data_IF_202182403673
#
_entry.id   IF_202182403673
#
_cell.length_a   1.000
_cell.length_b   1.000
_cell.length_c   1.000
_cell.angle_alpha   90.00
_cell.angle_beta   90.00
_cell.angle_gamma   90.00
#
_symmetry.space_group_name_H-M   'P 1'
#
loop_
_entity.id
_entity.type
_entity.pdbx_description
1 polymer ?
#
# COMPACT_ATOMS: atom_id res chain seq x y z
N UNK A 1 8.80 28.00 11.29
CA UNK A 1 8.81 27.90 10.00
C UNK A 1 9.49 26.98 9.38
N UNK A 2 10.96 27.12 9.07
CA UNK A 2 12.03 26.50 8.17
C UNK A 2 11.62 24.68 8.45
N UNK A 3 11.99 24.52 9.78
CA UNK A 3 11.95 23.50 10.22
C UNK A 3 10.61 22.34 9.28
N UNK A 4 9.02 23.08 9.44
CA UNK A 4 8.06 22.52 8.18
C UNK A 4 8.51 22.56 7.23
N UNK A 5 8.72 23.52 6.21
CA UNK A 5 9.25 22.84 5.22
C UNK A 5 10.21 22.03 4.63
N UNK A 6 10.94 21.76 5.44
CA UNK A 6 12.49 20.79 5.17
C UNK A 6 10.96 19.65 4.96
N UNK A 7 10.17 19.47 6.35
CA UNK A 7 9.46 18.01 6.70
C UNK A 7 8.42 18.02 5.47
N UNK A 8 7.81 19.20 4.82
CA UNK A 8 7.44 19.22 3.88
C UNK A 8 7.74 18.77 2.31
N UNK A 9 9.00 18.67 2.84
CA UNK A 9 9.86 18.60 1.48
C UNK A 9 10.28 16.60 1.53
N UNK A 10 10.68 16.50 2.32
CA UNK A 10 10.97 15.04 3.11
C UNK A 10 9.99 14.10 2.64
N UNK A 11 8.50 14.14 3.32
CA UNK A 11 7.73 13.77 2.74
C UNK A 11 7.65 13.65 1.44
N UNK A 12 7.20 14.44 0.46
CA UNK A 12 7.52 14.17 -0.94
C UNK A 12 8.35 13.49 -1.60
N UNK A 13 9.43 13.62 -1.20
CA UNK A 13 10.76 12.91 -1.63
C UNK A 13 10.27 11.21 -1.33
N UNK A 14 10.36 11.00 0.11
CA UNK A 14 10.04 9.66 0.14
C UNK A 14 8.74 9.01 -0.09
N UNK A 15 7.63 10.02 -0.69
CA UNK A 15 6.46 8.95 -1.22
C UNK A 15 6.29 8.81 -2.34
N UNK A 16 7.38 9.93 -3.35
CA UNK A 16 7.39 9.86 -4.61
C UNK A 16 8.79 8.76 -4.86
N UNK A 17 9.45 8.68 -4.12
CA UNK A 17 10.54 7.63 -4.15
C UNK A 17 10.16 6.07 -4.05
N UNK A 18 9.33 6.22 -3.20
CA UNK A 18 8.47 4.82 -2.98
C UNK A 18 7.57 4.23 -4.23
N UNK A 19 7.03 5.11 -4.42
CA UNK A 19 5.83 4.70 -5.47
C UNK A 19 6.40 4.27 -7.39
N UNK A 20 7.70 5.26 -7.40
CA UNK A 20 8.66 5.33 -8.53
C UNK A 20 9.66 4.34 -8.39
N UNK A 21 9.35 3.30 -7.25
CA UNK A 21 11.04 2.98 -6.96
C UNK A 21 12.17 3.52 -7.11
N UNK A 22 12.39 4.69 -7.27
CA UNK A 22 13.71 5.75 -7.53
C UNK A 22 14.35 5.89 -6.05
N UNK A 23 15.44 6.10 -6.65
CA UNK A 23 16.22 6.79 -4.90
C UNK A 23 16.04 7.89 -3.86
N UNK A 24 16.01 7.88 -2.84
CA UNK A 24 15.44 9.35 -2.54
C UNK A 24 16.52 10.53 -2.79
N UNK A 25 16.12 11.45 -2.68
CA UNK A 25 16.76 12.72 -3.24
C UNK A 25 17.41 13.45 -2.06
N UNK A 26 16.68 13.39 -0.95
CA UNK A 26 17.34 13.53 0.78
C UNK A 26 18.01 12.17 1.53
N UNK A 27 18.87 12.75 1.31
CA UNK A 27 19.49 11.66 2.37
C UNK A 27 19.59 11.11 3.89
N UNK A 28 19.20 10.48 4.80
CA UNK A 28 18.64 10.12 5.86
C UNK A 28 19.92 10.46 6.63
N UNK A 29 21.09 9.91 6.26
CA UNK A 29 22.25 10.58 6.99
C UNK A 29 22.92 11.78 7.14
N UNK A 30 22.46 12.67 5.85
CA UNK A 30 22.56 14.16 6.04
C UNK A 30 21.46 15.21 6.43
N UNK A 31 20.13 14.41 7.48
CA UNK A 31 19.43 15.38 8.03
C UNK A 31 19.54 15.62 9.64
N UNK A 32 19.97 16.40 9.82
CA UNK A 32 20.09 17.36 11.17
C UNK A 32 18.67 17.99 11.64
N UNK A 33 17.61 17.95 11.01
CA UNK A 33 16.20 19.30 11.13
C UNK A 33 15.77 18.64 12.23
N UNK A 34 15.96 18.74 13.59
CA UNK A 34 14.37 18.26 14.14
C UNK A 34 13.16 17.95 13.66
N UNK A 35 12.32 17.24 13.97
CA UNK A 35 11.11 17.61 13.81
C UNK A 35 10.42 18.55 14.39
N UNK A 36 9.34 19.12 13.73
CA UNK A 36 8.77 20.34 13.84
C UNK A 36 7.90 19.83 15.71
N UNK A 37 7.98 21.52 16.47
CA UNK A 37 7.05 21.19 17.51
C UNK A 37 5.85 20.76 17.57
N UNK A 38 5.38 19.78 18.00
CA UNK A 38 4.29 19.36 18.48
C UNK A 38 3.06 20.48 19.46
N UNK A 39 2.53 21.20 18.81
CA UNK A 39 1.78 22.24 18.90
C UNK A 39 0.99 23.39 17.79
N UNK A 40 -0.21 23.51 18.70
CA UNK A 40 -1.57 23.95 17.99
C UNK A 40 -0.49 25.68 18.12
N UNK A 41 -0.91 26.48 16.40
CA UNK A 41 -0.58 27.18 15.35
C UNK A 41 -1.04 28.75 16.49
N UNK A 42 -1.88 28.58 16.88
CA UNK A 42 -2.60 29.71 17.78
C UNK A 42 -1.76 29.76 19.26
N UNK A 43 -0.78 29.01 19.51
CA UNK A 43 0.29 28.68 20.79
C UNK A 43 1.45 29.30 20.47
N UNK A 44 1.73 29.67 19.30
CA UNK A 44 3.27 29.80 18.63
C UNK A 44 2.92 31.65 18.45
N UNK A 45 3.87 32.33 19.35
CA UNK A 45 3.96 33.41 19.18
C UNK A 45 5.20 33.99 18.90
N UNK A 46 5.93 35.58 18.74
CA UNK A 46 7.06 35.46 18.38
C UNK A 46 8.34 35.55 19.25
N UNK A 47 8.95 34.17 19.01
CA UNK A 47 9.85 33.79 19.86
C UNK A 47 9.51 32.55 21.14
N UNK A 48 8.53 33.17 21.29
CA UNK A 48 8.09 31.41 22.66
C UNK A 48 6.71 30.75 22.39
N UNK A 49 6.14 29.83 22.90
CA UNK A 49 5.48 28.98 23.09
C UNK A 49 4.71 29.45 24.64
N UNK A 50 3.23 29.64 23.71
CA UNK A 50 2.09 29.94 25.04
C UNK A 50 2.14 28.55 25.88
N UNK A 51 1.71 27.58 25.44
CA UNK A 51 1.75 26.19 25.94
C UNK A 51 2.87 25.37 26.04
N UNK A 52 3.20 24.59 26.79
CA UNK A 52 4.16 23.42 26.54
C UNK A 52 3.91 22.38 25.18
N UNK A 53 4.85 22.01 24.27
CA UNK A 53 4.34 21.00 23.18
C UNK A 53 3.87 19.22 23.91
N UNK A 54 3.24 19.29 22.86
CA UNK A 54 2.85 17.71 23.55
C UNK A 54 4.12 16.64 23.44
N UNK A 55 4.06 16.07 24.08
CA UNK A 55 5.04 14.76 24.29
C UNK A 55 4.86 13.32 24.66
N UNK A 56 3.46 13.01 24.60
CA UNK A 56 3.39 11.55 24.41
C UNK A 56 1.75 11.93 23.86
N UNK A 57 1.63 10.56 23.21
CA UNK A 57 0.49 10.42 22.27
C UNK A 57 -0.69 10.16 23.09
N UNK A 58 -0.61 9.72 24.34
CA UNK A 58 -1.99 9.54 25.01
C UNK A 58 -2.50 11.38 25.36
N UNK A 59 -1.67 12.29 24.80
CA UNK A 59 -2.48 13.46 25.08
C UNK A 59 -3.40 13.79 24.08
N UNK A 60 -4.03 15.33 24.19
CA UNK A 60 -4.74 15.42 23.28
C UNK A 60 -3.80 15.96 22.07
N UNK A 61 -4.41 15.49 20.70
CA UNK A 61 -3.59 16.49 19.89
C UNK A 61 -3.92 17.62 19.28
N UNK A 62 -2.41 17.86 19.05
CA UNK A 62 -3.06 19.45 18.17
C UNK A 62 -2.56 19.62 16.73
N UNK A 63 -2.88 21.23 16.20
CA UNK A 63 -2.30 21.06 14.33
C UNK A 63 -1.56 20.47 14.33
N UNK A 64 -0.44 20.07 14.86
CA UNK A 64 0.69 19.19 14.03
C UNK A 64 1.09 17.88 14.18
N UNK A 65 0.25 17.39 15.23
CA UNK A 65 0.69 15.63 15.84
C UNK A 65 0.25 14.99 14.82
N UNK A 66 -0.77 14.93 13.80
CA UNK A 66 -0.85 14.70 12.34
C UNK A 66 -0.09 14.21 11.63
N UNK A 67 0.56 15.65 11.55
CA UNK A 67 1.79 15.73 10.06
C UNK A 67 2.98 14.79 10.90
N UNK A 68 3.79 15.05 11.83
CA UNK A 68 4.49 14.70 12.76
C UNK A 68 4.57 13.16 12.86
N UNK A 69 3.38 12.31 13.58
CA UNK A 69 2.88 11.08 12.87
C UNK A 69 2.84 10.26 11.49
N UNK A 70 2.78 11.13 10.82
CA UNK A 70 2.51 10.91 9.25
C UNK A 70 4.29 10.94 9.23
N UNK A 71 5.36 11.91 9.00
CA UNK A 71 6.76 11.81 8.91
C UNK A 71 6.95 10.64 9.78
N UNK A 72 7.31 10.19 10.64
CA UNK A 72 7.34 9.08 11.65
C UNK A 72 7.08 8.05 10.85
N UNK A 73 6.26 7.65 10.29
CA UNK A 73 6.01 6.09 9.37
C UNK A 73 7.09 6.46 7.86
N UNK A 74 7.22 7.82 7.32
CA UNK A 74 8.08 8.07 6.84
C UNK A 74 9.68 7.61 6.66
N UNK A 75 10.13 7.82 7.93
CA UNK A 75 10.98 7.29 8.45
C UNK A 75 10.95 5.52 8.34
N UNK A 76 10.44 4.66 8.76
CA UNK A 76 9.93 3.35 8.97
C UNK A 76 10.18 3.16 7.43
N UNK A 77 9.45 3.53 6.34
CA UNK A 77 9.65 3.27 5.03
C UNK A 77 10.90 3.85 4.32
N UNK A 78 12.19 4.52 5.00
CA UNK A 78 13.40 5.15 4.28
C UNK A 78 14.18 3.31 5.03
N UNK A 79 14.11 3.01 6.20
CA UNK A 79 14.62 2.11 6.72
C UNK A 79 14.46 0.87 6.41
N UNK A 80 12.79 0.88 5.87
CA UNK A 80 12.16 -0.14 5.01
C UNK A 80 13.46 -0.69 3.64
N UNK A 81 13.32 0.84 2.70
CA UNK A 81 14.17 0.82 1.62
C UNK A 81 15.37 0.68 1.97
N UNK A 82 16.18 1.31 2.94
CA UNK A 82 18.15 0.57 3.28
C UNK A 82 17.71 -0.25 3.59
N UNK A 83 17.20 -1.28 4.21
CA UNK A 83 17.39 -2.61 5.06
C UNK A 83 16.51 -3.58 3.70
N UNK A 84 15.71 -3.53 3.19
CA UNK A 84 14.89 -4.70 2.27
C UNK A 84 15.37 -4.63 0.85
N UNK A 85 15.33 -3.47 0.16
CA UNK A 85 15.64 -3.16 -0.78
C UNK A 85 16.98 -2.18 -1.16
N UNK A 86 17.77 -2.23 -0.29
CA UNK A 86 19.21 -2.21 -0.78
C UNK A 86 20.32 -2.69 -1.59
N UNK A 87 20.71 -1.80 -2.35
CA UNK A 87 22.24 -2.15 -3.66
C UNK A 87 22.88 -3.29 -3.58
N UNK A 88 22.80 -4.59 -3.55
CA UNK A 88 24.02 -5.52 -3.43
C UNK A 88 23.24 -6.72 -2.92
N UNK A 89 21.98 -6.54 -2.44
CA UNK A 89 21.41 -7.83 -2.03
C UNK A 89 21.18 -8.80 -3.52
N UNK A 90 21.64 -10.04 -3.52
CA UNK A 90 21.24 -10.90 -4.66
C UNK A 90 19.27 -10.22 -4.92
N UNK A 91 18.80 -10.19 -5.91
CA UNK A 91 17.25 -10.22 -6.51
C UNK A 91 16.55 -11.47 -6.11
N UNK A 92 17.19 -12.66 -6.07
CA UNK A 92 16.28 -14.03 -5.43
C UNK A 92 16.91 -14.01 -4.36
N UNK A 93 17.30 -13.16 -3.03
CA UNK A 93 17.19 -13.46 -1.75
C UNK A 93 16.04 -13.04 -1.32
N UNK A 94 15.43 -13.86 -0.15
CA UNK A 94 14.39 -13.13 0.86
C UNK A 94 14.90 -12.50 1.63
N UNK A 95 14.31 -11.67 1.48
CA UNK A 95 14.79 -10.62 3.39
C UNK A 95 15.08 -10.90 4.25
N UNK A 96 16.03 -10.46 5.42
CA UNK A 96 16.16 -11.01 6.73
C UNK A 96 14.61 -11.22 7.75
N UNK A 97 14.57 -12.28 7.90
CA UNK A 97 13.05 -12.09 8.76
C UNK A 97 13.14 -11.66 10.13
N UNK A 98 14.49 -11.35 10.84
CA UNK A 98 14.71 -10.27 12.57
C UNK A 98 14.44 -9.09 11.71
N UNK A 99 14.71 -8.42 10.66
CA UNK A 99 14.38 -7.33 10.22
C UNK A 99 13.39 -7.30 9.70
N UNK A 100 12.57 -7.99 9.04
CA UNK A 100 11.11 -8.00 8.58
C UNK A 100 10.03 -7.68 9.79
N UNK A 101 9.83 -8.82 10.45
CA UNK A 101 9.61 -8.69 11.88
C UNK A 101 9.75 -7.58 12.86
N UNK A 102 10.90 -6.58 13.20
CA UNK A 102 11.24 -5.15 14.17
C UNK A 102 10.55 -4.57 12.74
N UNK A 103 10.01 -4.43 11.60
CA UNK A 103 9.71 -3.63 11.42
C UNK A 103 7.85 -3.61 11.30
N UNK A 104 7.79 -4.80 10.49
CA UNK A 104 6.34 -5.47 11.53
C UNK A 104 6.20 -4.95 13.02
N UNK A 105 6.78 -4.99 14.03
CA UNK A 105 6.38 -4.19 15.08
C UNK A 105 6.48 -2.75 15.36
N UNK A 106 7.49 -1.99 14.55
CA UNK A 106 7.67 -1.01 14.22
C UNK A 106 6.38 -0.24 13.39
N UNK A 107 5.82 -0.58 12.24
CA UNK A 107 4.27 -0.23 12.08
C UNK A 107 3.35 -0.68 12.88
N UNK A 108 2.61 -1.42 13.50
CA UNK A 108 2.23 -2.04 14.45
C UNK A 108 1.95 -0.83 15.51
N UNK A 109 3.40 -1.03 15.68
CA UNK A 109 3.22 0.76 17.11
C UNK A 109 2.67 2.35 16.74
N UNK A 110 3.21 2.31 15.36
CA UNK A 110 2.81 3.53 14.77
C UNK A 110 1.59 3.52 14.51
N UNK A 111 1.27 2.44 14.10
CA UNK A 111 -0.93 2.70 14.09
C UNK A 111 -1.49 2.70 15.79
N UNK A 112 -1.23 2.09 16.56
CA UNK A 112 -1.24 1.95 17.80
C UNK A 112 -1.20 3.26 18.16
N UNK A 113 -0.41 4.21 18.02
CA UNK A 113 0.36 5.19 18.34
C UNK A 113 -0.49 6.33 17.64
N UNK A 114 -1.64 6.16 16.72
CA UNK A 114 -2.00 7.43 15.63
C UNK A 114 -3.02 8.20 16.76
N UNK A 115 -2.67 9.59 16.12
CA UNK A 115 -3.83 10.61 17.33
C UNK A 115 -5.00 10.50 16.81
N UNK A 116 -6.09 10.58 17.30
CA UNK A 116 -7.34 10.64 17.74
C UNK A 116 -7.82 11.78 18.04
N UNK A 117 -8.66 11.87 16.39
CA UNK A 117 -9.38 13.35 16.70
C UNK A 117 -10.06 13.35 18.02
N UNK A 118 -9.79 14.89 18.25
CA UNK A 118 -10.70 15.26 20.01
C UNK A 118 -12.05 15.33 19.68
N UNK A 119 -12.89 15.46 18.73
CA UNK A 119 -14.27 15.58 18.21
C UNK A 119 -14.42 14.70 17.01
N UNK A 120 -15.26 13.46 16.95
CA UNK A 120 -15.44 12.49 16.05
C UNK A 120 -16.52 13.28 15.40
N UNK A 121 -17.23 13.90 15.54
CA UNK A 121 -18.13 14.83 14.47
C UNK A 121 -18.28 15.91 14.62
N UNK A 122 -17.28 16.43 13.81
CA UNK A 122 -16.61 17.75 13.42
C UNK A 122 -17.92 17.36 11.51
N UNK A 123 -18.78 18.40 10.95
CA UNK A 123 -19.34 18.26 9.48
C UNK A 123 -18.51 18.07 8.81
N UNK A 124 -17.10 18.09 8.61
CA UNK A 124 -16.72 17.78 7.56
C UNK A 124 -15.33 17.49 8.34
N UNK A 125 -15.09 16.11 8.30
CA UNK A 125 -14.17 14.99 8.53
C UNK A 125 -12.77 15.10 7.57
N UNK A 126 -11.61 16.16 8.02
CA UNK A 126 -10.79 15.33 7.45
C UNK A 126 -10.48 14.21 6.55
N UNK A 127 -10.35 14.04 5.31
CA UNK A 127 -10.20 12.76 4.83
C UNK A 127 -8.86 11.98 5.53
N UNK A 128 -7.23 12.92 5.37
CA UNK A 128 -6.16 12.77 5.95
C UNK A 128 -6.24 12.94 7.56
N UNK A 129 -5.47 11.72 8.55
CA UNK A 129 -5.66 11.88 9.47
C UNK A 129 -6.81 11.20 10.31
N UNK A 130 -7.99 10.68 9.69
CA UNK A 130 -9.00 9.40 10.07
C UNK A 130 -8.38 8.21 10.26
N UNK A 131 -9.24 7.73 11.38
CA UNK A 131 -8.71 5.95 11.59
C UNK A 131 -8.67 5.29 10.32
N UNK A 132 -9.24 5.69 9.52
CA UNK A 132 -9.42 4.90 8.38
C UNK A 132 -7.99 5.38 7.46
N UNK A 133 -8.16 6.66 7.30
CA UNK A 133 -6.73 6.70 7.01
C UNK A 133 -5.28 5.86 7.30
N UNK A 134 -5.19 6.05 8.71
CA UNK A 134 -4.38 5.20 9.34
C UNK A 134 -3.93 3.67 8.78
N UNK A 135 -5.46 3.00 8.95
CA UNK A 135 -5.50 2.31 8.68
C UNK A 135 -5.07 1.25 6.74
N UNK A 136 -5.54 2.82 5.93
CA UNK A 136 -4.89 2.29 4.67
C UNK A 136 -3.27 2.33 4.82
N UNK A 137 -3.29 3.58 5.18
CA UNK A 137 -1.37 3.45 5.10
C UNK A 137 -0.56 2.87 6.01
N UNK A 138 -0.99 1.80 7.05
CA UNK A 138 -0.64 0.68 7.96
C UNK A 138 -0.78 -0.24 6.66
N UNK A 139 -2.32 -0.73 5.59
CA UNK A 139 -1.92 -2.17 4.91
C UNK A 139 -1.19 -1.49 4.15
N UNK A 140 -1.16 -0.63 3.44
CA UNK A 140 0.12 -0.15 2.01
C UNK A 140 1.18 -0.48 2.75
N UNK A 141 2.16 -0.59 3.75
CA UNK A 141 3.30 -0.45 4.21
C UNK A 141 3.30 -2.02 4.55
N UNK A 142 2.22 -2.49 4.99
CA UNK A 142 2.69 -4.02 4.58
C UNK A 142 2.94 -4.83 3.52
N UNK A 143 2.16 -4.56 2.43
CA UNK A 143 2.19 -4.58 1.19
C UNK A 143 3.35 -4.55 0.31
N UNK A 144 4.16 -3.09 1.00
CA UNK A 144 5.70 -2.38 0.86
C UNK A 144 6.75 -3.38 1.44
N UNK A 145 6.25 -3.85 2.44
CA UNK A 145 7.28 -4.58 2.89
C UNK A 145 7.85 -5.97 2.65
N UNK A 146 6.54 -6.92 2.34
CA UNK A 146 6.75 -8.08 1.78
C UNK A 146 6.83 -7.87 0.60
N UNK A 147 6.25 -6.61 -0.24
CA UNK A 147 6.82 -6.77 -1.99
C UNK A 147 8.01 -7.39 -2.62
N UNK A 148 9.26 -7.48 -1.78
CA UNK A 148 10.54 -8.04 -2.39
C UNK A 148 10.57 -9.37 -1.95
N UNK A 149 9.57 -9.94 -0.67
CA UNK A 149 9.77 -11.53 -0.64
C UNK A 149 8.96 -12.07 -1.58
N UNK A 150 7.53 -11.57 -2.04
CA UNK A 150 6.95 -12.05 -3.55
C UNK A 150 7.58 -11.72 -4.29
N UNK A 151 8.28 -11.34 -4.60
CA UNK A 151 9.55 -11.21 -6.42
C UNK A 151 10.15 -12.31 -6.29
N UNK A 152 11.36 -12.15 -4.90
CA UNK A 152 12.14 -13.53 -4.97
C UNK A 152 11.84 -15.04 -4.94
N UNK A 153 10.03 -15.01 -4.20
CA UNK A 153 9.41 -16.53 -4.26
C UNK A 153 9.44 -16.66 -6.15
N UNK A 154 8.70 -15.49 -6.35
CA UNK A 154 8.49 -15.73 -8.10
C UNK A 154 9.72 -16.17 -9.26
N UNK A 155 10.91 -15.44 -8.11
CA UNK A 155 12.03 -15.86 -9.64
C UNK A 155 12.92 -17.21 -9.69
N UNK A 156 12.28 -17.61 -8.04
CA UNK A 156 12.82 -18.95 -7.52
C UNK A 156 11.75 -19.76 -7.75
N UNK A 157 10.98 -19.78 -8.79
CA UNK A 157 9.74 -20.32 -9.28
C UNK A 157 8.93 -20.98 -8.23
N UNK A 158 8.34 -20.54 -7.26
CA UNK A 158 7.95 -20.55 -6.32
C UNK A 158 8.65 -21.88 -5.50
N UNK A 159 9.88 -22.00 -5.32
CA UNK A 159 10.45 -23.13 -4.82
C UNK A 159 10.30 -22.61 -3.02
N UNK A 160 9.88 -23.88 -2.49
CA UNK A 160 9.66 -24.05 -1.09
C UNK A 160 10.43 -23.83 -0.23
N UNK A 161 9.87 -22.46 0.23
CA UNK A 161 10.55 -21.73 1.27
C UNK A 161 9.71 -21.11 2.64
N UNK A 162 10.48 -21.44 3.85
CA UNK A 162 9.77 -21.16 5.10
C UNK A 162 8.80 -19.67 5.30
N UNK A 163 8.25 -19.45 5.57
CA UNK A 163 7.24 -18.51 6.20
C UNK A 163 6.56 -17.87 5.00
N UNK A 164 6.59 -18.22 4.11
CA UNK A 164 6.07 -17.30 2.28
C UNK A 164 4.58 -17.62 2.98
N UNK A 165 3.61 -18.93 3.06
CA UNK A 165 2.39 -18.98 3.37
C UNK A 165 1.88 -17.77 4.61
N UNK A 166 3.12 -17.47 5.21
CA UNK A 166 1.86 -16.27 6.70
C UNK A 166 2.35 -15.71 5.42
N UNK A 167 3.54 -14.79 4.79
CA UNK A 167 3.92 -13.53 3.49
C UNK A 167 2.68 -13.29 2.88
N UNK A 168 2.21 -14.77 2.31
CA UNK A 168 0.87 -14.21 1.44
C UNK A 168 -0.26 -14.36 2.16
N UNK A 169 -0.85 -14.97 3.42
CA UNK A 169 -1.71 -14.27 4.25
C UNK A 169 -2.44 -12.93 4.33
N UNK A 170 -0.51 -12.12 4.73
CA UNK A 170 -0.99 -11.35 5.86
C UNK A 170 -0.78 -9.65 4.34
N UNK A 171 -0.23 -10.73 3.31
CA UNK A 171 -0.56 -9.43 1.82
C UNK A 171 -2.17 -9.75 1.57
N UNK A 172 -2.48 -10.86 1.42
CA UNK A 172 -4.00 -11.17 1.10
C UNK A 172 -5.24 -9.97 2.13
N UNK A 173 -4.71 -10.17 3.25
CA UNK A 173 -5.43 -9.71 4.23
C UNK A 173 -5.31 -7.83 4.53
N UNK A 174 -3.71 -7.71 3.83
CA UNK A 174 -3.97 -6.11 3.88
C UNK A 174 -4.41 -5.59 2.56
N UNK A 175 -4.45 -6.56 1.05
CA UNK A 175 -5.41 -6.03 0.08
C UNK A 175 -6.65 -5.95 0.25
N UNK A 176 -7.07 -7.01 1.30
CA UNK A 176 -8.79 -7.11 1.70
C UNK A 176 -9.20 -5.70 2.28
N UNK A 177 -8.19 -5.46 3.38
CA UNK A 177 -8.50 -3.88 3.79
C UNK A 177 -8.40 -2.81 3.05
N UNK A 178 -7.51 -2.57 1.96
CA UNK A 178 -7.34 -1.47 1.14
C UNK A 178 -8.40 -1.46 0.18
N UNK A 179 -9.16 -2.34 -0.27
CA UNK A 179 -10.17 -2.72 -1.43
C UNK A 179 -11.53 -1.85 -0.56
N UNK A 180 -11.63 -2.24 0.74
CA UNK A 180 -12.95 -2.07 0.79
C UNK A 180 -12.79 -1.31 2.19
N UNK A 181 -11.72 -0.40 2.69
CA UNK A 181 -11.68 0.95 3.30
C UNK A 181 -11.50 1.77 2.18
N UNK A 182 -11.36 1.63 1.04
CA UNK A 182 -11.13 2.47 -0.13
C UNK A 182 -12.87 2.52 -0.50
N UNK A 183 -13.61 1.71 -0.47
CA UNK A 183 -14.99 1.73 -1.71
C UNK A 183 -16.03 2.41 -0.10
N UNK A 184 -15.35 2.14 1.09
CA UNK A 184 -16.20 3.00 2.33
C UNK A 184 -16.03 4.53 2.01
N UNK A 185 -14.65 5.19 1.86
CA UNK A 185 -14.45 6.58 1.68
C UNK A 185 -14.87 7.09 0.59
N UNK A 186 -14.92 6.45 -0.31
CA UNK A 186 -15.40 7.47 -1.96
C UNK A 186 -16.98 7.13 -1.87
N UNK A 187 -17.73 6.26 -1.39
CA UNK A 187 -18.74 6.35 -0.72
C UNK A 187 -19.89 7.19 -0.11
N UNK A 188 -18.32 7.50 0.80
CA UNK A 188 -19.27 8.24 2.02
C UNK A 188 -18.54 9.96 1.46
N UNK A 189 -17.85 10.10 0.04
CA UNK A 189 -17.12 10.58 -0.38
C UNK A 189 -16.49 11.85 0.05
N UNK A 190 -15.81 11.16 1.08
CA UNK A 190 -14.78 11.49 2.26
C UNK A 190 -13.40 11.60 1.32
N UNK A 191 -12.81 11.28 0.38
CA UNK A 191 -11.67 11.57 0.12
C UNK A 191 -11.54 11.85 -1.43
N UNK A 192 -10.23 13.25 -1.49
CA UNK A 192 -10.51 13.65 -2.94
C UNK A 192 -9.43 12.55 -3.77
N UNK A 193 -9.95 12.37 -5.42
CA UNK A 193 -8.88 11.37 -6.15
C UNK A 193 -7.53 12.16 -6.17
N UNK A 194 -6.82 11.32 -5.21
CA UNK A 194 -5.36 11.26 -5.86
C UNK A 194 -4.85 10.45 -6.50
N UNK A 195 -3.30 10.63 -7.44
CA UNK A 195 -2.33 9.67 -7.85
C UNK A 195 -2.08 8.39 -6.77
N UNK A 196 -1.88 9.07 -5.49
CA UNK A 196 -1.29 8.00 -4.66
C UNK A 196 -2.68 7.13 -4.48
N UNK A 197 -3.96 7.65 -4.08
CA UNK A 197 -4.76 6.36 -3.91
C UNK A 197 -5.19 5.47 -5.14
N UNK A 198 -5.04 5.73 -6.12
CA UNK A 198 -5.19 5.03 -7.33
C UNK A 198 -4.16 3.89 -7.33
N UNK A 199 -2.87 4.01 -6.67
CA UNK A 199 -1.70 3.19 -7.10
C UNK A 199 -1.31 2.44 -5.81
N UNK A 200 -2.35 2.91 -4.85
CA UNK A 200 -2.43 2.06 -3.34
C UNK A 200 -3.29 1.40 -3.30
N UNK A 201 -4.58 1.68 -4.23
CA UNK A 201 -5.95 0.41 -4.42
C UNK A 201 -5.48 -0.31 -5.23
N UNK A 202 -4.63 0.25 -6.31
CA UNK A 202 -4.53 -0.90 -7.69
C UNK A 202 -3.88 -1.84 -7.19
N UNK A 203 -2.32 -1.35 -6.70
CA UNK A 203 -1.44 -2.50 -5.58
C UNK A 203 -1.93 -3.19 -4.82
N UNK A 204 -2.82 -3.02 -3.68
CA UNK A 204 -3.82 -4.02 -2.92
C UNK A 204 -4.62 -5.27 -3.67
N UNK A 205 -5.44 -4.53 -4.33
CA UNK A 205 -6.22 -5.43 -5.23
C UNK A 205 -5.55 -6.18 -6.30
N UNK A 206 -4.24 -5.91 -6.65
CA UNK A 206 -3.08 -6.61 -7.40
C UNK A 206 -2.68 -7.71 -6.16
N UNK A 207 -2.41 -7.07 -5.53
CA UNK A 207 -1.55 -8.28 -4.47
C UNK A 207 -2.21 -9.64 -3.89
N UNK A 208 -3.75 -8.70 -3.61
CA UNK A 208 -5.00 -10.02 -3.15
C UNK A 208 -5.29 -11.25 -4.23
N UNK A 209 -5.31 -10.63 -6.15
CA UNK A 209 -5.34 -11.64 -6.66
C UNK A 209 -4.09 -12.26 -6.74
N UNK A 210 -2.75 -11.59 -6.61
CA UNK A 210 -1.89 -12.55 -6.83
C UNK A 210 -1.69 -13.89 -5.71
N UNK A 211 -1.91 -13.22 -4.12
CA UNK A 211 -2.17 -13.91 -3.18
C UNK A 211 -3.05 -15.44 -3.42
N UNK A 212 -4.18 -15.25 -3.97
CA UNK A 212 -4.73 -16.53 -4.25
C UNK A 212 -4.52 -17.17 -5.33
N UNK A 213 -3.69 -16.74 -6.53
CA UNK A 213 -3.07 -17.72 -7.63
C UNK A 213 -2.26 -18.48 -7.28
N UNK A 214 -1.16 -18.10 -6.30
CA UNK A 214 0.47 -18.67 -6.20
C UNK A 214 0.38 -19.49 -4.76
N UNK A 215 -0.33 -19.11 -3.68
CA UNK A 215 -0.69 -19.92 -2.66
C UNK A 215 -1.93 -20.54 -2.35
N UNK A 216 -2.55 -21.62 -1.95
CA UNK A 216 -3.54 -22.76 -2.03
C UNK A 216 -4.24 -22.34 -0.53
N UNK A 217 -3.48 -22.02 0.50
CA UNK A 217 -3.82 -21.32 1.78
C UNK A 217 -4.66 -19.90 2.08
N UNK A 218 -4.70 -19.28 1.05
CA UNK A 218 -5.21 -18.06 0.64
C UNK A 218 -6.66 -18.49 0.23
N UNK A 219 -6.40 -19.29 -1.09
CA UNK A 219 -7.92 -20.03 -1.17
C UNK A 219 -8.67 -20.54 -0.39
N UNK A 220 -8.22 -21.02 0.25
CA UNK A 220 -9.09 -22.03 1.08
C UNK A 220 -9.12 -21.35 2.44
N UNK A 221 -8.41 -20.20 2.61
CA UNK A 221 -9.45 -18.97 3.57
C UNK A 221 -10.04 -18.11 3.57
N UNK A 222 -10.33 -17.91 2.27
CA UNK A 222 -11.03 -16.74 1.40
C UNK A 222 -12.37 -17.54 0.30
N UNK A 223 -13.61 -16.87 1.14
CA UNK A 223 -14.71 -17.55 0.49
C UNK A 223 -14.49 -17.25 -0.68
N UNK A 224 -15.46 -17.99 -1.51
CA UNK A 224 -15.99 -17.14 -3.52
C UNK A 224 -16.46 -15.60 -2.80
N UNK A 225 -18.04 -15.63 -2.03
CA UNK A 225 -18.21 -14.25 -1.63
C UNK A 225 -17.56 -13.49 -1.45
N UNK A 226 -16.46 -13.83 -0.63
CA UNK A 226 -15.46 -12.38 -0.07
C UNK A 226 -14.57 -12.02 -1.20
N UNK A 227 -13.97 -13.29 -1.67
CA UNK A 227 -13.08 -12.87 -3.05
C UNK A 227 -14.08 -11.85 -4.05
N UNK A 228 -15.20 -12.65 -4.01
CA UNK A 228 -16.44 -11.30 -5.21
C UNK A 228 -16.60 -9.90 -4.65
N UNK A 229 -16.91 -10.01 -3.48
CA UNK A 229 -17.08 -8.67 -2.89
C UNK A 229 -15.85 -7.64 -3.03
N UNK A 230 -14.80 -8.32 -2.40
CA UNK A 230 -13.49 -7.59 -2.33
C UNK A 230 -12.93 -7.20 -3.79
N UNK A 231 -13.29 -7.65 -4.72
CA UNK A 231 -13.36 -7.83 -6.61
C UNK A 231 -13.81 -6.69 -6.57
N UNK A 232 -14.88 -6.18 -6.16
CA UNK A 232 -16.46 -5.38 -6.72
C UNK A 232 -15.88 -4.12 -5.67
N UNK A 233 -15.61 -4.48 -4.80
CA UNK A 233 -14.69 -3.23 -4.30
C UNK A 233 -13.74 -2.11 -4.79
N UNK A 234 -13.05 -3.07 -4.98
CA UNK A 234 -12.05 -2.40 -5.90
C UNK A 234 -12.17 -1.91 -7.41
N UNK A 235 -12.76 -2.74 -8.09
CA UNK A 235 -13.78 -2.26 -9.22
C UNK A 235 -14.54 -0.95 -9.78
N UNK A 236 -15.07 -1.27 -8.25
CA UNK A 236 -16.29 0.43 -8.02
C UNK A 236 -15.57 1.73 -8.03
N UNK A 237 -14.36 1.34 -6.79
CA UNK A 237 -13.91 2.32 -6.84
C UNK A 237 -12.61 2.67 -7.95
N UNK A 238 -12.07 2.08 -8.75
CA UNK A 238 -11.00 2.56 -9.92
C UNK A 238 -12.14 2.76 -11.12
N UNK A 239 -13.87 2.56 -10.79
CA UNK A 239 -14.76 3.34 -11.96
C UNK A 239 -14.96 4.84 -11.87
N UNK A 240 -15.52 5.00 -10.24
CA UNK A 240 -15.49 5.90 -9.98
C UNK A 240 -14.29 6.93 -9.82
N UNK A 241 -13.08 6.72 -9.76
CA UNK A 241 -11.98 7.30 -10.52
C UNK A 241 -11.71 7.46 -12.00
N UNK A 242 -12.17 6.70 -12.30
CA UNK A 242 -12.26 6.53 -14.53
C UNK A 242 -12.89 8.08 -14.90
N UNK A 243 -14.43 8.25 -13.92
CA UNK A 243 -14.91 9.09 -14.42
C UNK A 243 -14.69 10.53 -14.41
N UNK A 244 -13.96 10.87 -13.36
CA UNK A 244 -13.56 11.91 -13.20
C UNK A 244 -11.84 12.14 -14.13
N UNK A 245 -11.36 11.07 -13.58
CA UNK A 245 -9.47 11.07 -14.72
C UNK A 245 -9.66 9.93 -15.29
N UNK A 246 -10.03 10.02 -16.77
CA UNK A 246 -9.79 9.11 -17.88
C UNK A 246 -8.37 8.15 -17.84
N UNK A 247 -7.56 8.99 -17.71
CA UNK A 247 -6.22 8.71 -17.49
C UNK A 247 -5.84 7.03 -16.65
N UNK A 248 -6.65 7.17 -15.62
CA UNK A 248 -7.32 5.95 -14.62
C UNK A 248 -7.68 4.71 -15.35
N UNK A 249 -8.28 4.77 -16.50
CA UNK A 249 -8.69 3.70 -17.79
C UNK A 249 -8.35 2.27 -17.47
N UNK A 250 -6.75 1.87 -17.74
CA UNK A 250 -6.18 1.00 -17.98
C UNK A 250 -6.22 0.33 -16.44
N UNK A 251 -5.90 1.41 -15.60
CA UNK A 251 -5.68 0.52 -13.95
C UNK A 251 -7.70 -0.76 -13.91
N UNK A 252 -8.12 0.29 -14.06
CA UNK A 252 -9.54 -0.42 -14.22
C UNK A 252 -9.76 -1.31 -14.70
N UNK A 253 -9.58 -1.20 -16.20
CA UNK A 253 -9.89 -2.43 -17.37
C UNK A 253 -8.70 -3.87 -16.88
N UNK A 254 -7.40 -3.41 -16.91
CA UNK A 254 -6.43 -4.64 -16.25
C UNK A 254 -7.18 -5.20 -15.00
N UNK A 255 -7.13 -4.49 -13.83
CA UNK A 255 -7.88 -5.36 -13.03
C UNK A 255 -8.74 -5.95 -13.18
N UNK A 256 -10.07 -5.44 -13.69
CA UNK A 256 -10.99 -6.33 -14.13
C UNK A 256 -11.22 -7.65 -14.79
N UNK A 257 -10.41 -7.70 -16.06
CA UNK A 257 -10.13 -9.04 -16.30
C UNK A 257 -8.87 -9.89 -15.02
N UNK A 258 -8.37 -9.27 -14.93
CA UNK A 258 -7.60 -10.10 -13.58
C UNK A 258 -8.41 -10.92 -12.71
N UNK A 259 -9.60 -10.00 -12.06
CA UNK A 259 -10.63 -10.51 -11.30
C UNK A 259 -11.57 -11.16 -11.74
N UNK A 260 -11.95 -11.47 -12.85
CA UNK A 260 -12.83 -12.08 -13.39
C UNK A 260 -11.86 -13.36 -13.57
N UNK A 261 -10.53 -13.70 -14.48
CA UNK A 261 -10.15 -14.98 -14.36
C UNK A 261 -9.85 -15.10 -13.12
N UNK A 262 -9.58 -14.63 -11.71
CA UNK A 262 -8.99 -15.16 -10.37
C UNK A 262 -10.87 -16.01 -9.96
N UNK A 263 -11.72 -15.23 -10.37
CA UNK A 263 -13.24 -15.92 -10.35
C UNK A 263 -13.42 -17.20 -10.79
N UNK A 264 -13.45 -17.21 -11.93
CA UNK A 264 -13.20 -18.54 -12.70
C UNK A 264 -12.50 -19.60 -12.12
N UNK A 265 -11.10 -19.07 -12.11
CA UNK A 265 -9.89 -20.22 -11.33
C UNK A 265 -11.21 -21.05 -10.38
N UNK A 266 -11.30 -19.70 -8.95
CA UNK A 266 -11.77 -20.67 -8.23
C UNK A 266 -12.73 -21.00 -8.24
N UNK A 267 -13.33 -20.88 -9.66
CA UNK A 267 -15.06 -21.51 -9.83
C UNK A 267 -14.61 -23.29 -9.89
N UNK A 268 -13.80 -23.31 -10.96
CA UNK A 268 -12.90 -24.82 -10.93
C UNK A 268 -12.13 -25.21 -10.23
N UNK A 269 -11.43 -24.55 -9.49
CA UNK A 269 -10.91 -25.90 -8.48
C UNK A 269 -11.35 -26.54 -7.77
N UNK A 270 -12.93 -26.05 -7.18
CA UNK A 270 -13.91 -26.25 -6.40
C UNK A 270 -14.00 -27.49 -7.12
N UNK A 271 -14.87 -27.95 -8.57
CA UNK A 271 -14.91 -28.83 -9.19
C UNK A 271 -13.30 -30.04 -9.31
N UNK A 272 -12.29 -29.59 -9.49
CA UNK A 272 -11.08 -30.51 -9.69
C UNK A 272 -10.47 -30.60 -8.71
N UNK A 273 -10.48 -30.21 -7.31
CA UNK A 273 -9.83 -30.44 -6.33
C UNK A 273 -8.10 -30.29 -5.87
N UNK A 274 -7.76 -29.75 -6.81
CA UNK A 274 -6.15 -29.51 -7.30
C UNK A 274 -5.69 -28.32 -6.05
N UNK A 275 -4.20 -28.60 -5.92
CA UNK A 275 -3.59 -27.67 -5.47
C UNK A 275 -2.02 -27.03 -5.47
N UNK A 276 -2.03 -27.18 -6.76
CA UNK A 276 -0.88 -26.49 -6.91
C UNK A 276 -1.15 -25.33 -7.54
N UNK A 277 0.20 -24.09 -7.73
CA UNK A 277 0.17 -22.78 -8.09
C UNK A 277 -0.58 -22.64 -9.28
N UNK A 278 -1.77 -22.28 -9.95
CA UNK A 278 -2.59 -22.01 -10.68
C UNK A 278 -2.46 -20.47 -11.68
N UNK A 279 -1.08 -20.18 -11.37
CA UNK A 279 -1.12 -18.40 -11.97
C UNK A 279 -1.56 -18.66 -12.96
N UNK A 280 -2.03 -17.12 -12.97
CA UNK A 280 -3.50 -16.63 -14.09
C UNK A 280 -2.73 -16.48 -15.12
N UNK A 281 -3.33 -17.80 -15.77
CA UNK A 281 -2.97 -17.95 -17.34
C UNK A 281 -3.93 -16.95 -18.01
N UNK A 282 -3.88 -15.76 -18.59
CA UNK A 282 -4.83 -15.06 -19.34
C UNK A 282 -4.17 -15.95 -20.55
N UNK A 283 -5.84 -16.48 -21.26
CA UNK A 283 -5.56 -16.72 -22.88
C UNK A 283 -4.78 -15.79 -24.17
N UNK A 284 -4.13 -16.42 -24.92
CA UNK A 284 -3.31 -15.12 -25.48
C UNK A 284 -4.38 -14.32 -26.53
N UNK A 285 -5.96 -14.23 -26.48
CA UNK A 285 -7.25 -13.86 -26.64
C UNK A 285 -7.19 -12.31 -25.97
N UNK A 286 -7.26 -12.32 -24.58
CA UNK A 286 -7.10 -11.48 -23.56
C UNK A 286 -6.01 -10.74 -23.22
N UNK A 287 -4.74 -11.44 -23.88
CA UNK A 287 -3.26 -10.90 -23.60
C UNK A 287 -3.22 -9.42 -24.39
N UNK A 288 -3.97 -9.39 -25.77
CA UNK A 288 -4.09 -7.85 -26.21
C UNK A 288 -4.15 -6.64 -26.11
N UNK A 289 -5.50 -6.76 -25.41
CA UNK A 289 -6.04 -6.11 -24.93
C UNK A 289 -5.33 -5.41 -23.13
N UNK A 290 -4.34 -6.32 -22.66
CA UNK A 290 -4.28 -6.26 -21.72
C UNK A 290 -2.51 -5.43 -21.99
N UNK A 291 -1.82 -5.93 -22.91
CA UNK A 291 -0.40 -5.63 -23.50
C UNK A 291 -1.06 -3.92 -23.19
N UNK A 292 -1.95 -2.83 -24.02
CA UNK A 292 -2.09 -1.71 -24.29
C UNK A 292 -2.44 -0.99 -22.69
N UNK A 293 -3.09 -2.31 -21.78
CA UNK A 293 -3.31 -1.71 -20.48
C UNK A 293 -2.22 -1.39 -19.75
N UNK A 294 -1.08 -2.44 -19.78
CA UNK A 294 0.25 -2.55 -19.57
C UNK A 294 0.86 -0.79 -20.01
N UNK A 295 0.74 -0.19 -20.71
CA UNK A 295 1.58 0.61 -21.47
C UNK A 295 1.34 1.30 -20.83
N UNK A 296 -0.29 1.84 -20.62
CA UNK A 296 -1.05 2.69 -20.29
C UNK A 296 -0.89 3.51 -18.48
N UNK A 297 -0.72 1.96 -18.04
CA UNK A 297 0.00 1.60 -16.32
C UNK A 297 1.67 2.55 -16.32
N UNK A 298 1.83 1.88 -17.02
CA UNK A 298 3.28 1.89 -17.07
C UNK A 298 3.93 3.12 -17.70
N UNK A 299 3.37 4.06 -18.82
CA UNK A 299 3.01 5.42 -18.68
C UNK A 299 2.97 6.61 -17.53
N UNK A 300 2.09 6.47 -16.83
CA UNK A 300 1.52 6.92 -15.31
C UNK A 300 2.29 6.84 -14.43
N UNK A 301 4.18 6.07 -14.29
CA UNK A 301 4.76 5.28 -13.57
C UNK A 301 4.46 5.02 -12.67
N UNK A 302 4.13 3.32 -12.64
CA UNK A 302 4.72 2.25 -11.58
C UNK A 302 5.91 2.10 -11.14
N UNK A 303 5.68 1.75 -10.41
CA UNK A 303 7.56 0.90 -9.67
C UNK A 303 7.11 -0.76 -10.37
N UNK A 304 8.56 -0.42 -11.04
CA UNK A 304 8.88 -1.94 -11.60
C UNK A 304 8.98 -3.20 -11.14
N UNK A 305 8.39 -3.09 -9.52
CA UNK A 305 7.88 -4.67 -9.04
C UNK A 305 6.65 -4.51 -9.01
N UNK A 306 5.48 -3.64 -9.26
CA UNK A 306 4.23 -4.05 -9.53
C UNK A 306 4.08 -4.22 -10.90
N UNK A 307 5.00 -3.38 -11.78
CA UNK A 307 5.02 -4.21 -13.29
C UNK A 307 5.27 -5.83 -13.44
N UNK A 308 6.55 -6.38 -12.45
CA UNK A 308 6.63 -8.02 -12.36
C UNK A 308 5.76 -8.49 -11.79
N UNK A 309 5.23 -8.03 -10.47
CA UNK A 309 3.97 -8.90 -10.32
C UNK A 309 2.79 -8.88 -11.30
N UNK A 310 2.48 -8.02 -11.48
CA UNK A 310 1.45 -7.56 -12.87
C UNK A 310 1.69 -8.74 -14.26
N UNK A 311 3.24 -8.45 -14.51
CA UNK A 311 3.65 -9.60 -15.96
C UNK A 311 3.59 -10.69 -15.65
N UNK A 312 4.07 -12.04 -14.18
CA UNK A 312 3.90 -12.88 -13.88
C UNK A 312 2.27 -13.00 -14.11
N UNK A 313 1.26 -12.34 -14.06
CA UNK A 313 0.09 -12.52 -13.96
C UNK A 313 -0.89 -12.60 -14.98
N UNK A 314 0.08 -12.81 -16.52
CA UNK A 314 -0.38 -12.03 -17.89
C UNK A 314 0.46 -13.41 -18.43
N UNK A 315 1.54 -13.71 -18.34
CA UNK A 315 2.41 -14.38 -19.28
C UNK A 315 2.39 -13.84 -20.83
N UNK A 316 3.70 -14.28 -20.80
CA UNK A 316 4.37 -13.62 -22.61
C UNK A 316 4.00 -14.90 -23.58
#
# INVERSE_FOLDING_TARGET
MQRRVFWVAYNLDRIAAISTGRPFGIAEEDIDVEYPEDIDDEAIVENQFLVEPRKHYTQPPTTMSLAIHNLRLRRIWADMKSSIYSIGQTPTSLPDGQIVDELKQRLRSWLAECPRPVAPDSANPAPYGSSKWFMLTYHHSVILLHRRALVAHSKQNYAPAPGMTSIYLECAESGTVLCNVYQELYFGSTISHTWGALHILFLGGLTFLYCLWVDPSCRRLYRRDVVASTCTACTVVLVIMTERWFAAQPFRDAFRVLANATQSMLAEEEERGENEPTLPVLNALTSEGMSQHLAGISGMGMCSTVEHILGEMIQQ
#
